data_IF_196226250753
#
_entry.id   IF_196226250753
#
_cell.length_a   1.000
_cell.length_b   1.000
_cell.length_c   1.000
_cell.angle_alpha   90.00
_cell.angle_beta   90.00
_cell.angle_gamma   90.00
#
_symmetry.space_group_name_H-M   'P 1'
#
loop_
_entity.id
_entity.type
_entity.pdbx_description
1 polymer ?
#
# COMPACT_ATOMS: atom_id res chain seq x y z
N UNK A 1 2.68 9.19 -55.36
CA UNK A 1 2.02 8.25 -54.79
C UNK A 1 2.42 7.88 -53.61
N UNK A 2 2.16 8.32 -52.68
CA UNK A 2 1.88 7.39 -50.99
C UNK A 2 1.57 6.14 -51.41
N UNK A 3 2.92 5.12 -50.66
CA UNK A 3 2.56 3.99 -51.06
C UNK A 3 1.63 3.55 -49.33
N UNK A 4 0.51 3.19 -49.68
CA UNK A 4 -0.44 3.11 -48.58
C UNK A 4 0.49 1.24 -48.06
N UNK A 5 0.60 1.69 -46.72
CA UNK A 5 1.09 0.87 -46.05
C UNK A 5 -0.19 0.17 -44.99
N UNK A 6 -0.25 -1.45 -45.59
CA UNK A 6 -1.31 -2.44 -44.96
C UNK A 6 -0.76 -3.17 -43.95
N UNK A 7 -1.80 -3.13 -42.89
CA UNK A 7 -1.03 -3.60 -41.89
C UNK A 7 -1.71 -5.26 -41.88
N UNK A 8 -0.74 -6.58 -42.43
CA UNK A 8 -1.76 -7.26 -42.62
C UNK A 8 -1.38 -8.05 -41.07
N UNK A 9 -2.26 -8.43 -40.42
CA UNK A 9 -1.84 -9.91 -39.00
C UNK A 9 -2.68 -10.97 -39.56
N UNK A 10 -2.04 -12.06 -39.22
CA UNK A 10 -2.57 -13.21 -39.31
C UNK A 10 -3.71 -13.77 -38.33
N UNK A 11 -4.60 -14.62 -38.74
CA UNK A 11 -5.70 -14.94 -38.23
C UNK A 11 -5.29 -15.63 -36.27
N UNK A 12 -3.93 -16.37 -36.71
CA UNK A 12 -3.84 -17.26 -35.34
C UNK A 12 -3.57 -16.12 -34.70
N UNK A 13 -2.85 -14.73 -35.03
CA UNK A 13 -2.11 -13.70 -33.96
C UNK A 13 -3.79 -13.13 -33.53
N UNK A 14 -4.98 -12.59 -34.30
CA UNK A 14 -5.60 -12.11 -34.01
C UNK A 14 -6.26 -12.67 -32.94
N UNK A 15 -6.09 -14.32 -33.07
CA UNK A 15 -7.03 -15.29 -32.13
C UNK A 15 -6.62 -14.66 -30.95
N UNK A 16 -5.48 -14.90 -30.85
CA UNK A 16 -4.47 -14.97 -29.60
C UNK A 16 -4.51 -13.58 -28.30
N UNK A 17 -5.02 -12.53 -29.57
CA UNK A 17 -5.30 -11.31 -28.75
C UNK A 17 -6.79 -11.51 -28.15
N UNK A 18 -7.37 -11.29 -29.07
CA UNK A 18 -8.88 -11.61 -28.54
C UNK A 18 -9.23 -12.44 -27.51
N UNK A 19 -8.61 -13.89 -27.40
CA UNK A 19 -8.83 -14.55 -26.24
C UNK A 19 -8.01 -14.08 -25.07
N UNK A 20 -7.08 -13.25 -24.99
CA UNK A 20 -6.25 -12.09 -24.04
C UNK A 20 -7.72 -11.24 -23.35
N UNK A 21 -8.34 -10.62 -24.45
CA UNK A 21 -9.68 -9.81 -24.09
C UNK A 21 -10.58 -10.40 -23.35
N UNK A 22 -10.74 -12.01 -24.09
CA UNK A 22 -12.41 -12.53 -23.14
C UNK A 22 -12.06 -13.03 -21.89
N UNK A 23 -10.54 -13.19 -21.68
CA UNK A 23 -10.03 -13.34 -19.96
C UNK A 23 -9.79 -12.55 -19.57
N UNK A 24 -9.55 -11.36 -19.89
CA UNK A 24 -9.58 -10.30 -19.03
C UNK A 24 -11.11 -9.44 -18.64
N UNK A 25 -11.64 -9.51 -19.51
CA UNK A 25 -12.96 -9.19 -19.22
C UNK A 25 -13.34 -10.43 -17.68
N UNK A 26 -13.34 -11.76 -18.42
CA UNK A 26 -14.05 -12.37 -17.17
C UNK A 26 -13.10 -12.46 -15.80
N UNK A 27 -11.62 -12.02 -15.89
CA UNK A 27 -11.12 -11.34 -14.76
C UNK A 27 -11.33 -10.53 -13.70
N UNK A 28 -11.85 -9.57 -15.02
CA UNK A 28 -12.61 -7.94 -14.16
C UNK A 28 -14.02 -8.74 -13.78
N UNK A 29 -14.49 -9.29 -14.26
CA UNK A 29 -16.27 -9.72 -13.54
C UNK A 29 -16.03 -10.64 -12.61
N UNK A 30 -15.60 -11.24 -12.22
CA UNK A 30 -14.92 -12.27 -11.02
C UNK A 30 -14.04 -11.14 -9.98
N UNK A 31 -13.05 -10.52 -10.25
CA UNK A 31 -12.51 -9.61 -9.08
C UNK A 31 -13.68 -8.79 -8.92
N UNK A 32 -14.70 -7.93 -9.44
CA UNK A 32 -15.57 -7.05 -9.18
C UNK A 32 -16.66 -7.60 -8.43
N UNK A 33 -17.35 -8.93 -8.91
CA UNK A 33 -18.77 -9.62 -8.51
C UNK A 33 -18.33 -10.48 -7.57
N UNK A 34 -17.31 -11.06 -7.67
CA UNK A 34 -16.88 -11.84 -6.37
C UNK A 34 -15.81 -11.62 -5.61
N UNK A 35 -15.18 -11.30 -6.02
CA UNK A 35 -13.97 -10.71 -5.21
C UNK A 35 -14.20 -9.49 -4.24
N UNK A 36 -14.63 -8.77 -4.79
CA UNK A 36 -14.55 -7.63 -4.24
C UNK A 36 -15.82 -7.53 -3.27
N UNK A 37 -16.60 -8.15 -2.91
CA UNK A 37 -17.73 -8.13 -2.15
C UNK A 37 -17.50 -8.68 -0.84
N UNK A 38 -17.20 -10.09 -0.72
CA UNK A 38 -16.98 -10.84 0.25
C UNK A 38 -15.36 -10.47 0.68
N UNK A 39 -14.50 -9.40 0.08
CA UNK A 39 -13.07 -9.09 0.61
C UNK A 39 -13.63 -7.44 1.34
N UNK A 40 -14.82 -6.77 0.93
CA UNK A 40 -15.14 -6.02 1.59
C UNK A 40 -15.76 -6.17 2.85
N UNK A 41 -16.21 -7.32 3.23
CA UNK A 41 -17.39 -7.96 4.34
C UNK A 41 -16.37 -8.34 5.04
N UNK A 42 -15.30 -9.04 4.86
CA UNK A 42 -13.87 -9.81 5.58
C UNK A 42 -12.87 -8.51 6.39
N UNK A 43 -12.84 -7.74 5.24
CA UNK A 43 -11.89 -6.38 5.87
C UNK A 43 -12.78 -5.50 7.01
N UNK A 44 -14.11 -5.62 6.87
CA UNK A 44 -14.75 -5.09 7.87
C UNK A 44 -14.80 -5.61 9.13
N UNK A 45 -15.41 -6.70 8.75
CA UNK A 45 -15.56 -8.12 10.00
C UNK A 45 -13.76 -7.76 10.86
N UNK A 46 -12.74 -7.59 9.96
CA UNK A 46 -11.03 -7.81 10.77
C UNK A 46 -11.16 -6.34 11.35
N UNK A 47 -11.67 -5.24 10.67
CA UNK A 47 -11.37 -4.15 11.54
C UNK A 47 -12.35 -3.84 13.34
N UNK A 48 -13.15 -4.77 13.33
CA UNK A 48 -14.09 -5.23 14.55
C UNK A 48 -13.04 -5.92 15.37
N UNK A 49 -12.11 -6.63 14.88
CA UNK A 49 -11.65 -7.41 16.23
C UNK A 49 -10.36 -6.79 16.29
N UNK A 50 -10.21 -7.45 17.62
CA UNK A 50 -9.02 -6.65 18.89
C UNK A 50 -8.03 -6.78 17.80
N UNK A 51 -6.98 -6.85 16.82
CA UNK A 51 -6.21 -6.71 16.04
C UNK A 51 -5.93 -5.82 15.34
N UNK A 52 -7.06 -4.70 15.40
CA UNK A 52 -7.15 -3.21 14.85
C UNK A 52 -7.85 -2.51 15.62
N UNK A 53 -8.85 -2.97 16.93
CA UNK A 53 -9.19 -2.35 18.24
C UNK A 53 -8.28 -2.53 19.62
N UNK A 54 -7.46 -1.79 19.37
CA UNK A 54 -6.25 -1.76 20.16
C UNK A 54 -6.32 0.11 20.85
N UNK A 55 -6.59 -0.29 22.36
CA UNK A 55 -7.57 0.94 23.12
C UNK A 55 -6.11 1.72 23.69
N UNK A 56 -5.50 0.87 24.07
CA UNK A 56 -4.16 1.23 24.68
C UNK A 56 -2.17 1.03 23.94
N UNK A 57 -2.24 1.89 23.12
CA UNK A 57 -1.36 2.25 21.68
C UNK A 57 0.17 1.71 22.99
N UNK A 58 0.34 2.20 24.14
CA UNK A 58 1.68 1.24 24.65
C UNK A 58 1.58 -0.40 25.10
N UNK A 59 0.74 -0.94 24.65
CA UNK A 59 0.42 -2.30 24.67
C UNK A 59 1.27 -2.69 23.17
N UNK A 60 1.62 -1.74 22.28
CA UNK A 60 2.59 -1.84 21.10
C UNK A 60 3.93 -1.73 21.71
N UNK A 61 4.45 -1.66 22.29
CA UNK A 61 6.15 -1.08 22.65
C UNK A 61 6.29 -2.31 23.03
N UNK A 62 7.83 -2.82 22.52
CA UNK A 62 8.88 -3.72 22.63
C UNK A 62 9.49 -3.17 23.66
N UNK A 63 10.35 -4.34 24.41
CA UNK A 63 11.14 -4.25 25.26
C UNK A 63 12.83 -3.77 24.70
N UNK A 64 13.23 -2.78 24.93
CA UNK A 64 14.63 -1.99 24.20
C UNK A 64 15.47 -2.25 25.28
N UNK A 65 16.28 -3.61 25.04
CA UNK A 65 17.01 -4.01 26.21
C UNK A 65 18.74 -4.10 25.93
N UNK A 66 18.40 -1.99 25.88
CA UNK A 66 19.63 -1.31 26.04
C UNK A 66 19.78 -0.71 27.38
N UNK A 67 21.00 -1.22 27.40
CA UNK A 67 21.73 -0.29 28.69
C UNK A 67 21.72 0.67 28.85
N UNK A 68 21.22 1.47 30.55
CA UNK A 68 21.28 2.63 30.74
C UNK A 68 22.27 2.87 31.61
N UNK A 69 23.10 3.80 31.20
CA UNK A 69 24.68 4.37 31.44
C UNK A 69 24.12 5.05 33.27
N UNK A 70 24.73 4.58 34.37
CA UNK A 70 24.94 5.28 35.45
C UNK A 70 25.26 6.57 35.37
N UNK A 71 24.71 7.38 36.30
CA UNK A 71 25.16 8.78 36.33
C UNK A 71 27.00 9.20 36.45
N UNK A 72 27.60 9.74 36.50
CA UNK A 72 28.53 10.07 36.72
C UNK A 72 28.91 10.28 38.50
N UNK A 73 30.15 9.25 39.34
CA UNK A 73 30.60 9.48 40.33
C UNK A 73 31.47 11.20 40.62
N UNK A 74 31.34 11.58 41.48
CA UNK A 74 32.34 12.86 41.73
C UNK A 74 33.74 12.70 41.83
N UNK A 75 33.76 11.26 42.27
CA UNK A 75 35.82 10.66 42.50
C UNK A 75 36.00 10.70 40.86
N UNK A 76 35.63 10.78 39.84
CA UNK A 76 35.50 10.86 38.43
C UNK A 76 36.44 11.94 37.77
N UNK A 77 35.96 13.20 38.53
CA UNK A 77 36.38 14.54 37.90
C UNK A 77 38.22 14.57 37.96
N UNK A 78 38.50 14.47 39.45
CA UNK A 78 39.88 14.50 39.87
C UNK A 78 41.35 13.56 39.34
N UNK A 79 40.61 12.47 37.98
CA UNK A 79 41.65 11.75 37.96
C UNK A 79 42.12 12.59 36.55
N UNK A 80 42.20 13.50 36.38
CA UNK A 80 42.34 14.67 34.83
C UNK A 80 44.00 14.58 34.68
N UNK A 81 45.18 14.03 35.31
CA UNK A 81 46.19 14.12 34.90
C UNK A 81 46.75 12.77 34.98
N UNK A 82 47.32 12.61 33.95
CA UNK A 82 48.21 11.62 33.46
C UNK A 82 47.62 10.74 33.43
N UNK A 83 47.26 9.70 32.04
CA UNK A 83 48.04 8.79 31.34
C UNK A 83 47.49 8.58 30.12
N UNK A 84 48.50 8.31 28.98
CA UNK A 84 47.72 8.27 27.42
C UNK A 84 47.32 6.97 27.14
N UNK A 85 46.16 6.77 27.57
CA UNK A 85 45.54 5.74 26.24
C UNK A 85 43.98 6.46 26.72
N UNK A 86 43.47 6.74 25.39
CA UNK A 86 41.88 6.73 24.80
C UNK A 86 41.54 5.66 24.79
N UNK A 87 40.90 5.33 26.56
CA UNK A 87 40.12 4.22 26.31
C UNK A 87 38.73 5.25 26.25
N UNK A 88 38.64 5.28 24.94
CA UNK A 88 36.90 5.26 24.50
C UNK A 88 36.13 4.49 25.17
N UNK A 89 35.11 5.33 26.52
CA UNK A 89 34.70 4.50 27.08
C UNK A 89 33.58 3.51 26.35
N UNK A 90 33.75 2.61 25.90
CA UNK A 90 32.99 1.90 25.11
C UNK A 90 31.29 1.84 25.38
N UNK A 91 30.83 2.39 24.95
CA UNK A 91 29.24 2.23 25.32
C UNK A 91 29.11 0.77 25.42
N UNK A 92 28.53 0.51 26.54
CA UNK A 92 28.28 -0.68 27.24
C UNK A 92 27.78 -1.84 25.92
N UNK A 93 28.17 -2.82 25.46
CA UNK A 93 28.05 -3.62 24.20
C UNK A 93 26.49 -3.91 24.06
N UNK A 94 25.91 -3.13 23.29
CA UNK A 94 23.96 -3.79 23.25
C UNK A 94 24.07 -4.91 22.28
N UNK A 95 23.19 -5.88 22.97
CA UNK A 95 22.72 -6.90 22.94
C UNK A 95 21.85 -6.68 21.03
N UNK A 96 21.15 -8.06 21.20
CA UNK A 96 20.55 -8.20 20.11
C UNK A 96 19.51 -7.80 20.37
N UNK A 97 18.63 -6.62 19.49
CA UNK A 97 17.12 -5.55 19.21
C UNK A 97 16.64 -6.47 18.12
N UNK A 98 15.31 -6.89 18.80
CA UNK A 98 14.51 -7.42 17.83
C UNK A 98 13.35 -6.74 16.93
N UNK A 99 12.58 -6.80 16.53
CA UNK A 99 12.08 -6.14 15.69
C UNK A 99 10.39 -6.12 16.44
N UNK A 100 9.55 -5.42 16.16
CA UNK A 100 8.65 -5.28 16.65
C UNK A 100 7.58 -6.54 16.41
N UNK A 101 7.37 -7.64 16.59
CA UNK A 101 6.50 -8.92 16.49
C UNK A 101 5.12 -8.09 16.04
N UNK A 102 4.48 -7.72 17.33
CA UNK A 102 2.78 -7.13 17.08
C UNK A 102 2.56 -6.17 15.87
N UNK A 103 3.52 -5.20 15.38
CA UNK A 103 3.69 -4.81 14.25
C UNK A 103 3.77 -5.82 12.78
N UNK A 104 4.67 -6.48 13.15
CA UNK A 104 4.92 -7.35 12.14
C UNK A 104 3.42 -8.11 11.82
N UNK A 105 2.60 -8.71 12.62
CA UNK A 105 1.47 -9.54 12.66
C UNK A 105 0.47 -8.46 12.11
N UNK A 106 0.28 -7.34 12.27
CA UNK A 106 -0.35 -6.14 11.41
C UNK A 106 0.23 -6.25 10.12
N UNK A 107 1.27 -6.16 9.64
CA UNK A 107 2.18 -5.39 8.57
C UNK A 107 1.52 -6.83 7.61
N UNK A 108 1.73 -7.77 8.11
CA UNK A 108 2.12 -8.85 7.27
C UNK A 108 0.05 -9.15 7.10
N UNK A 109 -1.06 -8.70 7.43
CA UNK A 109 -2.27 -8.57 7.06
C UNK A 109 -2.61 -7.59 5.90
N UNK A 110 -2.04 -6.09 6.27
CA UNK A 110 -2.40 -5.14 5.66
C UNK A 110 -1.25 -4.71 4.28
N UNK A 111 -0.31 -5.31 4.09
CA UNK A 111 0.39 -5.45 2.92
C UNK A 111 0.11 -5.93 1.81
N UNK A 112 -0.83 -7.42 1.92
CA UNK A 112 -1.53 -8.61 0.89
C UNK A 112 -2.48 -7.30 0.43
N UNK A 113 -3.29 -6.77 1.54
CA UNK A 113 -4.40 -5.94 0.70
C UNK A 113 -4.29 -4.93 -0.03
N UNK A 114 -2.77 -4.30 -0.18
CA UNK A 114 -2.67 -2.85 -0.71
C UNK A 114 -1.95 -3.48 -1.95
N UNK A 115 -1.16 -4.60 -2.17
CA UNK A 115 -0.97 -5.25 -3.19
C UNK A 115 -2.23 -5.79 -4.58
N UNK A 116 -2.98 -6.42 -3.05
CA UNK A 116 -4.43 -7.04 -3.90
C UNK A 116 -5.09 -6.10 -4.81
N UNK A 117 -4.84 -4.58 -4.12
CA UNK A 117 -5.82 -3.58 -4.82
C UNK A 117 -5.02 -3.16 -5.61
N UNK A 118 -3.89 -2.52 -5.30
CA UNK A 118 -2.81 -1.98 -6.45
C UNK A 118 -3.16 -3.20 -7.95
N UNK A 119 -2.83 -4.48 -7.42
CA UNK A 119 -3.06 -5.06 -9.09
C UNK A 119 -4.85 -5.37 -9.51
N UNK A 120 -5.68 -5.13 -8.73
CA UNK A 120 -6.88 -5.01 -9.28
C UNK A 120 -7.52 -3.47 -10.02
N UNK A 121 -6.68 -2.90 -9.57
CA UNK A 121 -6.31 -1.49 -10.12
C UNK A 121 -5.89 -1.12 -11.28
N UNK A 122 -5.00 -1.95 -11.43
CA UNK A 122 -4.40 -2.37 -12.87
C UNK A 122 -5.36 -2.95 -13.66
N UNK A 123 -5.63 -4.25 -13.45
CA UNK A 123 -6.36 -5.03 -14.28
C UNK A 123 -7.64 -4.39 -14.69
N UNK A 124 -8.34 -3.61 -14.11
CA UNK A 124 -9.44 -2.54 -14.52
C UNK A 124 -9.04 -1.71 -15.15
N UNK A 125 -7.94 -0.67 -14.66
CA UNK A 125 -7.49 0.46 -15.95
C UNK A 125 -7.00 -0.30 -17.16
N UNK A 126 -6.88 -1.54 -17.18
CA UNK A 126 -6.32 -2.69 -19.24
C UNK A 126 -7.79 -2.88 -19.39
N UNK A 127 -8.51 -3.00 -18.38
CA UNK A 127 -9.66 -3.40 -18.75
C UNK A 127 -10.92 -2.21 -19.96
N UNK A 128 -10.49 -1.45 -19.40
CA UNK A 128 -11.17 -0.05 -19.30
C UNK A 128 -10.92 0.43 -20.87
N UNK A 129 -9.33 0.63 -20.68
CA UNK A 129 -8.67 1.18 -22.23
C UNK A 129 -8.91 0.21 -23.32
N UNK A 130 -9.45 -1.44 -23.10
CA UNK A 130 -9.69 -1.94 -24.16
C UNK A 130 -11.28 -2.05 -25.04
N UNK A 131 -12.08 -1.04 -23.92
CA UNK A 131 -13.08 -0.65 -23.65
C UNK A 131 -13.49 0.81 -25.09
N UNK A 132 -12.50 1.26 -24.69
CA UNK A 132 -12.33 2.51 -25.53
C UNK A 132 -12.08 2.15 -26.81
N UNK A 133 -13.31 2.69 -27.65
CA UNK A 133 -13.74 2.50 -29.20
C UNK A 133 -12.60 3.50 -29.78
N UNK A 134 -12.51 3.18 -30.99
CA UNK A 134 -12.23 3.89 -32.39
C UNK A 134 -12.51 5.22 -32.20
N UNK A 135 -11.40 6.41 -32.20
CA UNK A 135 -11.47 7.68 -32.33
C UNK A 135 -12.12 8.15 -33.67
N UNK A 136 -13.52 8.68 -32.88
CA UNK A 136 -14.32 9.45 -34.09
C UNK A 136 -14.77 11.01 -34.09
N UNK A 137 -15.12 11.76 -35.01
CA UNK A 137 -15.84 12.69 -34.44
C UNK A 137 -17.18 12.86 -34.13
N UNK A 138 -17.13 13.28 -33.31
CA UNK A 138 -18.60 13.56 -31.49
C UNK A 138 -18.83 11.94 -31.40
N UNK A 139 -20.39 11.96 -30.59
CA UNK A 139 -20.63 10.98 -29.73
C UNK A 139 -19.65 10.52 -28.62
N UNK A 140 -18.95 11.74 -28.38
CA UNK A 140 -18.11 11.41 -27.15
C UNK A 140 -17.89 11.46 -25.48
N UNK A 141 -19.10 11.33 -25.26
CA UNK A 141 -19.83 11.48 -23.70
C UNK A 141 -19.24 9.96 -23.40
N UNK A 142 -19.62 8.90 -23.72
CA UNK A 142 -18.87 7.63 -23.44
C UNK A 142 -17.81 7.70 -23.12
N UNK A 143 -16.76 7.99 -24.19
CA UNK A 143 -15.70 8.10 -24.07
C UNK A 143 -15.20 8.79 -23.09
N UNK A 144 -15.71 10.07 -22.38
CA UNK A 144 -15.10 10.87 -21.05
C UNK A 144 -15.46 10.23 -20.11
N UNK A 145 -16.91 9.23 -20.12
CA UNK A 145 -17.05 8.43 -18.88
C UNK A 145 -16.00 7.69 -18.35
N UNK A 146 -15.71 6.85 -19.95
CA UNK A 146 -14.20 5.80 -19.71
C UNK A 146 -12.86 6.59 -19.00
N UNK A 147 -12.54 7.44 -20.25
CA UNK A 147 -11.79 8.69 -19.33
C UNK A 147 -11.74 8.92 -17.60
N UNK A 148 -12.56 9.82 -17.21
CA UNK A 148 -12.90 10.15 -15.87
C UNK A 148 -12.81 8.74 -15.09
N UNK A 149 -13.46 7.43 -15.27
CA UNK A 149 -13.00 6.01 -14.78
C UNK A 149 -11.94 5.70 -14.49
N UNK A 150 -10.70 5.74 -15.66
CA UNK A 150 -9.54 5.75 -15.69
C UNK A 150 -8.98 6.36 -14.49
N UNK A 151 -8.83 7.98 -15.20
CA UNK A 151 -8.35 8.89 -13.97
C UNK A 151 -8.33 8.02 -12.69
N UNK A 152 -10.03 8.45 -12.05
CA UNK A 152 -10.36 7.87 -10.77
C UNK A 152 -9.62 6.42 -10.32
N UNK A 153 -9.59 5.85 -11.12
CA UNK A 153 -8.66 4.43 -10.34
C UNK A 153 -7.38 4.43 -11.08
N UNK A 154 -6.98 4.90 -11.60
CA UNK A 154 -5.44 5.77 -11.41
C UNK A 154 -5.17 6.50 -10.03
N UNK A 155 -6.05 7.07 -10.11
CA UNK A 155 -5.58 8.45 -8.70
C UNK A 155 -5.75 6.96 -7.31
N UNK A 156 -6.77 5.79 -7.25
CA UNK A 156 -6.49 5.48 -6.14
C UNK A 156 -5.44 4.42 -5.75
N UNK A 157 -4.95 4.05 -7.29
CA UNK A 157 -3.84 2.97 -7.53
C UNK A 157 -2.70 4.07 -6.94
N UNK A 158 -2.22 5.18 -7.37
CA UNK A 158 -1.24 6.43 -6.73
C UNK A 158 -1.19 6.49 -5.29
N UNK A 159 -2.05 6.44 -4.99
CA UNK A 159 -2.73 6.52 -3.49
C UNK A 159 -1.78 5.30 -2.32
N UNK A 160 -2.49 3.79 -2.98
CA UNK A 160 -2.04 2.98 -2.78
C UNK A 160 -0.31 2.43 -2.76
N UNK A 161 0.10 2.78 -3.56
CA UNK A 161 1.75 3.02 -4.07
C UNK A 161 1.71 4.02 -3.01
N UNK A 162 1.79 5.01 -2.21
CA UNK A 162 1.87 6.24 -1.64
C UNK A 162 1.85 5.69 -0.33
N UNK A 163 1.31 4.97 0.20
CA UNK A 163 1.09 3.93 1.22
C UNK A 163 1.81 2.99 1.57
N UNK A 164 1.82 2.15 0.40
CA UNK A 164 3.03 0.85 0.36
C UNK A 164 4.66 1.80 0.48
N UNK A 165 5.24 3.43 0.10
CA UNK A 165 6.34 3.58 0.26
C UNK A 165 6.56 3.84 1.84
N UNK A 166 5.39 4.62 2.12
CA UNK A 166 5.47 5.02 3.96
C UNK A 166 5.43 3.86 4.74
N UNK A 167 5.01 2.45 3.98
CA UNK A 167 5.24 1.10 4.92
C UNK A 167 6.65 1.31 5.22
N UNK A 168 7.53 1.25 3.76
CA UNK A 168 8.52 0.61 3.66
C UNK A 168 9.73 1.46 4.58
N UNK A 169 9.16 2.94 4.99
CA UNK A 169 9.89 3.95 5.16
C UNK A 169 10.02 3.58 6.88
N UNK A 170 9.01 3.34 7.50
CA UNK A 170 9.01 2.62 8.76
C UNK A 170 10.16 2.09 9.38
N UNK A 171 10.70 0.96 8.26
CA UNK A 171 11.65 -0.03 8.62
C UNK A 171 13.06 0.27 8.79
N UNK A 172 13.18 1.37 7.94
CA UNK A 172 14.48 2.39 7.99
C UNK A 172 13.75 3.51 8.86
N UNK A 173 13.26 4.40 9.81
CA UNK A 173 13.06 5.09 10.46
C UNK A 173 13.16 4.79 11.77
N UNK A 174 12.83 3.65 11.83
CA UNK A 174 12.98 2.38 13.10
C UNK A 174 13.76 1.85 13.69
N UNK A 175 14.83 1.80 12.33
CA UNK A 175 16.33 1.22 12.46
C UNK A 175 16.94 2.08 12.53
N UNK A 176 17.16 3.49 12.19
CA UNK A 176 17.94 4.92 12.55
C UNK A 176 17.28 4.93 14.52
N UNK A 177 16.25 4.78 14.83
CA UNK A 177 15.95 5.03 15.69
C UNK A 177 16.46 4.24 16.86
N UNK A 178 16.32 2.91 16.62
CA UNK A 178 17.05 2.10 17.05
C UNK A 178 18.56 1.99 17.67
N UNK A 179 19.11 2.76 16.34
CA UNK A 179 20.69 3.01 15.94
C UNK A 179 20.96 3.60 16.82
N UNK A 180 20.69 4.87 16.96
CA UNK A 180 20.85 6.22 17.82
C UNK A 180 20.30 5.79 19.42
N UNK A 181 19.56 5.04 19.68
CA UNK A 181 18.96 4.60 21.27
C UNK A 181 20.10 3.53 22.00
N UNK A 182 20.99 2.77 20.72
CA UNK A 182 22.24 2.18 21.00
C UNK A 182 23.33 2.54 21.49
N UNK A 183 23.83 3.74 20.24
CA UNK A 183 24.91 4.63 20.29
C UNK A 183 24.70 5.70 21.44
N UNK A 184 23.43 6.33 21.91
CA UNK A 184 23.68 7.53 23.11
C UNK A 184 22.81 7.01 24.09
N UNK A 185 23.29 6.16 24.64
CA UNK A 185 22.16 5.33 25.89
C UNK A 185 21.80 6.06 26.52
N UNK A 186 22.52 7.19 27.02
CA UNK A 186 21.99 8.35 27.95
C UNK A 186 21.01 9.55 27.52
N UNK A 187 21.10 9.01 26.76
CA UNK A 187 19.25 10.06 25.61
C UNK A 187 17.97 8.77 25.96
N UNK A 188 17.60 9.30 26.74
CA UNK A 188 16.20 8.76 26.70
C UNK A 188 15.58 8.88 25.47
N UNK A 189 15.23 10.14 25.26
CA UNK A 189 14.18 10.20 24.17
C UNK A 189 13.98 9.83 22.87
N UNK A 190 15.20 8.84 22.43
CA UNK A 190 15.41 7.87 21.74
C UNK A 190 15.17 6.61 21.60
N UNK A 191 14.85 6.26 22.99
CA UNK A 191 14.14 5.01 23.48
C UNK A 191 12.34 5.43 23.18
N UNK A 192 12.63 6.92 23.72
CA UNK A 192 10.65 6.95 23.39
C UNK A 192 10.27 7.07 21.81
N UNK A 193 11.35 7.42 21.20
CA UNK A 193 11.16 8.07 19.79
C UNK A 193 11.27 6.57 18.53
N UNK A 194 11.74 5.46 19.60
CA UNK A 194 11.56 4.00 18.60
C UNK A 194 10.04 3.47 19.04
N UNK A 195 9.51 3.83 20.74
CA UNK A 195 8.27 3.18 20.62
C UNK A 195 7.02 4.47 20.35
N UNK A 196 7.52 5.48 19.62
CA UNK A 196 6.47 6.80 18.97
C UNK A 196 6.30 6.27 17.44
N UNK A 197 7.47 5.52 17.06
CA UNK A 197 7.20 5.31 15.81
C UNK A 197 7.03 3.92 15.39
N UNK A 198 6.64 2.91 16.25
CA UNK A 198 5.44 2.00 16.70
C UNK A 198 4.68 2.44 16.75
N UNK A 199 3.67 3.04 17.77
CA UNK A 199 2.75 3.93 18.21
C UNK A 199 2.08 4.25 16.53
N UNK A 200 2.41 5.12 16.06
CA UNK A 200 2.28 5.93 14.45
C UNK A 200 2.22 5.10 13.82
N UNK A 201 2.69 4.23 13.31
CA UNK A 201 2.83 2.84 12.40
C UNK A 201 1.77 2.13 11.99
N UNK A 202 1.50 1.73 13.66
CA UNK A 202 0.31 1.08 13.96
C UNK A 202 -1.43 1.63 13.66
N UNK A 203 -1.04 3.25 13.79
CA UNK A 203 -2.47 3.92 13.45
C UNK A 203 -2.37 4.66 11.85
N UNK A 204 -1.46 4.43 10.97
CA UNK A 204 -1.06 4.70 9.69
C UNK A 204 -1.82 3.28 9.16
N UNK A 205 -0.98 1.99 9.46
CA UNK A 205 -1.65 0.41 9.32
C UNK A 205 -3.09 0.31 9.11
N UNK A 206 -3.61 1.11 10.44
CA UNK A 206 -5.08 0.81 10.56
C UNK A 206 -5.64 1.75 9.78
N UNK A 207 -5.46 2.97 9.85
CA UNK A 207 -5.99 3.86 8.72
C UNK A 207 -5.91 3.41 6.76
N UNK A 208 -4.73 3.00 6.71
CA UNK A 208 -4.41 2.11 5.56
C UNK A 208 -5.44 1.34 4.80
N UNK A 209 -5.76 0.26 5.93
CA UNK A 209 -6.36 -0.93 5.60
C UNK A 209 -7.85 -0.47 5.64
N UNK A 210 -8.30 0.41 6.25
CA UNK A 210 -9.48 1.28 6.40
C UNK A 210 -9.83 1.91 5.04
N UNK A 211 -8.68 2.90 4.20
CA UNK A 211 -9.06 3.20 2.73
C UNK A 211 -8.92 2.18 1.82
N UNK A 212 -8.14 0.90 2.17
CA UNK A 212 -8.44 -0.32 0.88
C UNK A 212 -9.78 -0.88 0.75
N UNK A 213 -10.64 -0.99 2.35
CA UNK A 213 -11.60 -1.62 2.38
C UNK A 213 -12.47 -0.38 1.47
N UNK A 214 -12.49 0.72 1.67
CA UNK A 214 -13.31 1.82 1.33
C UNK A 214 -13.21 2.30 -0.78
N UNK A 215 -11.48 2.03 -1.06
CA UNK A 215 -11.39 2.25 -2.15
C UNK A 215 -11.96 1.26 -3.23
N UNK A 216 -12.26 -0.53 -1.49
CA UNK A 216 -12.86 -1.28 -2.82
C UNK A 216 -14.14 -0.88 -3.29
N UNK A 217 -14.86 -0.54 -2.14
CA UNK A 217 -16.37 0.08 -2.39
C UNK A 217 -16.87 0.56 -3.34
N UNK A 218 -15.76 1.57 -3.18
CA UNK A 218 -15.74 2.83 -4.04
C UNK A 218 -15.56 2.33 -5.55
N UNK A 219 -14.79 1.38 -5.80
CA UNK A 219 -14.39 1.05 -7.27
C UNK A 219 -15.76 0.26 -7.89
N UNK A 220 -16.14 -0.42 -6.63
CA UNK A 220 -17.18 -1.26 -7.33
C UNK A 220 -18.48 -0.34 -7.48
N UNK A 221 -18.81 0.28 -6.38
CA UNK A 221 -20.07 1.55 -6.95
C UNK A 221 -19.89 2.25 -8.05
N UNK A 222 -18.71 3.03 -8.63
CA UNK A 222 -18.82 3.89 -9.45
C UNK A 222 -18.06 2.80 -10.89
N UNK A 223 -18.07 1.58 -10.66
CA UNK A 223 -18.02 1.02 -12.35
C UNK A 223 -19.31 0.39 -12.85
N UNK A 224 -20.06 -0.11 -11.37
CA UNK A 224 -21.49 -0.61 -11.53
C UNK A 224 -22.68 0.61 -11.68
N UNK A 225 -22.56 1.45 -11.41
CA UNK A 225 -23.12 3.07 -12.04
C UNK A 225 -23.32 3.26 -13.39
N UNK A 226 -21.78 3.16 -13.50
CA UNK A 226 -21.12 3.51 -15.35
C UNK A 226 -21.32 2.25 -15.97
N UNK A 227 -21.72 1.74 -16.07
CA UNK A 227 -21.32 -0.11 -16.49
C UNK A 227 -21.61 -0.02 -18.13
N UNK A 228 -22.57 0.26 -18.30
CA UNK A 228 -23.42 0.58 -19.67
C UNK A 228 -22.55 1.45 -20.68
N UNK A 229 -22.27 2.78 -20.20
CA UNK A 229 -21.31 3.35 -20.46
C UNK A 229 -19.74 3.46 -20.48
N UNK A 230 -19.47 2.20 -19.59
CA UNK A 230 -17.76 1.39 -20.01
C UNK A 230 -17.72 0.48 -21.34
N UNK A 231 -18.91 -0.11 -21.08
CA UNK A 231 -19.18 -1.35 -22.28
C UNK A 231 -19.90 -0.96 -23.76
N UNK A 232 -20.28 -0.30 -23.87
CA UNK A 232 -20.90 0.61 -24.88
C UNK A 232 -20.81 2.27 -24.76
N UNK A 233 -20.24 2.42 -25.20
CA UNK A 233 -19.97 4.07 -24.79
C UNK A 233 -20.38 4.79 -26.24
N UNK A 234 -20.80 4.26 -27.07
CA UNK A 234 -20.87 4.59 -28.52
C UNK A 234 -22.59 4.45 -28.69
N UNK A 235 -23.28 3.55 -27.70
CA UNK A 235 -25.02 3.27 -27.76
C UNK A 235 -24.72 2.29 -29.19
N UNK A 236 -24.25 1.78 -29.50
CA UNK A 236 -24.09 0.94 -30.63
C UNK A 236 -25.32 -0.45 -31.00
N UNK A 237 -25.13 -0.96 -29.41
CA UNK A 237 -25.69 -2.11 -29.06
C UNK A 237 -27.11 -2.18 -28.89
N UNK A 238 -27.78 -0.71 -28.96
CA UNK A 238 -29.56 -0.47 -29.37
C UNK A 238 -29.73 -1.36 -30.30
N UNK A 239 -29.61 -2.58 -30.25
CA UNK A 239 -30.14 -3.99 -31.58
C UNK A 239 -30.83 -4.61 -30.25
N UNK A 240 -31.90 -4.63 -30.16
CA UNK A 240 -32.74 -5.50 -29.16
C UNK A 240 -32.28 -6.37 -28.26
N UNK A 241 -32.51 -5.77 -26.96
CA UNK A 241 -33.15 -6.23 -25.93
C UNK A 241 -34.06 -5.73 -24.86
N UNK A 242 -35.30 -5.88 -24.84
CA UNK A 242 -36.23 -4.90 -24.11
C UNK A 242 -36.35 -4.04 -23.40
#
# INVERSE_FOLDING_TARGET
MAKVLRLKVSQDNQEKVNGFREALFSQVQRFLFEFLPEKIQYMDNLLKSDVFNVEDLATLHTELNIPIPDPPTPESEDSSKMETDKEEKKAPRCGFLKENEKLQKVLNIVQPEIRSLREGCTLIITWIHHMIPKIEDGNDFGVSVQEKLVERVTAVKTKVETTQTNISKYFSERGDAVAKASKETHVMDYRALVHEKDEITFVDLRIAYTEVRNFYVEIFDIILKNFEKITDPKGEDKSSMY
#
